data_IF_293431709546
#
_entry.id   IF_293431709546
#
_cell.length_a   1.000
_cell.length_b   1.000
_cell.length_c   1.000
_cell.angle_alpha   90.00
_cell.angle_beta   90.00
_cell.angle_gamma   90.00
#
_symmetry.space_group_name_H-M   'P 1'
#
loop_
_entity.id
_entity.type
_entity.pdbx_description
1 polymer ?
#
# COMPACT_ATOMS: atom_id res chain seq x y z
N UNK A 1 2.20 6.89 8.79
CA UNK A 1 2.73 5.26 8.92
C UNK A 1 3.79 4.52 9.34
N UNK A 2 4.54 3.34 9.84
CA UNK A 2 5.60 2.90 10.51
C UNK A 2 5.77 1.71 10.13
N UNK A 3 6.90 0.81 10.58
CA UNK A 3 7.19 -0.49 10.12
C UNK A 3 6.67 -1.29 12.10
N UNK A 4 5.92 -1.91 12.24
CA UNK A 4 5.75 -2.74 13.27
C UNK A 4 6.28 -4.33 12.92
N UNK A 5 7.14 -4.34 14.24
CA UNK A 5 7.94 -5.80 14.32
C UNK A 5 7.04 -6.54 15.23
N UNK A 6 6.70 -7.69 15.06
CA UNK A 6 5.85 -8.78 15.70
C UNK A 6 6.79 -9.88 15.88
N UNK A 7 6.98 -10.43 17.29
CA UNK A 7 7.27 -11.67 17.47
C UNK A 7 6.76 -12.38 17.72
N UNK A 8 6.40 -13.75 17.07
CA UNK A 8 5.83 -15.15 17.20
C UNK A 8 7.18 -16.23 18.14
N UNK A 9 6.39 -16.92 18.18
CA UNK A 9 7.14 -18.23 19.09
C UNK A 9 8.47 -18.36 18.62
N UNK A 10 8.22 -18.33 17.37
CA UNK A 10 9.54 -19.13 16.02
C UNK A 10 10.02 -18.03 15.04
N UNK A 11 9.35 -16.49 14.98
CA UNK A 11 9.52 -16.05 13.52
C UNK A 11 9.25 -14.21 14.26
N UNK A 12 10.00 -13.57 13.37
CA UNK A 12 9.88 -12.34 13.58
C UNK A 12 9.36 -11.71 12.64
N UNK A 13 7.87 -10.72 12.50
CA UNK A 13 7.62 -10.55 11.43
C UNK A 13 7.64 -8.98 11.35
N UNK A 14 7.58 -8.09 9.86
CA UNK A 14 7.58 -7.08 9.76
C UNK A 14 6.00 -6.87 8.88
N UNK A 15 5.67 -5.59 9.38
CA UNK A 15 4.02 -5.01 8.95
C UNK A 15 4.62 -3.57 8.87
N UNK A 16 3.48 -3.09 7.66
CA UNK A 16 3.57 -1.24 7.40
C UNK A 16 2.32 -0.98 7.80
N UNK A 17 1.90 -0.20 8.79
CA UNK A 17 0.52 -0.12 8.90
C UNK A 17 0.54 1.90 9.40
N UNK A 18 -0.62 2.03 9.71
CA UNK A 18 -0.76 3.52 10.14
C UNK A 18 -1.27 3.09 11.06
N UNK A 19 -1.31 4.03 12.19
CA UNK A 19 -2.55 4.28 13.50
C UNK A 19 -3.55 5.56 12.92
N UNK A 20 -4.75 4.54 13.10
CA UNK A 20 -6.27 5.55 13.23
C UNK A 20 -7.26 5.33 14.09
N UNK A 21 -7.82 6.05 14.60
CA UNK A 21 -8.67 5.82 15.76
C UNK A 21 -8.17 4.84 16.49
N UNK A 22 -7.05 4.96 17.37
CA UNK A 22 -5.72 4.30 18.17
C UNK A 22 -5.97 2.95 17.41
N UNK A 23 -6.17 2.68 16.50
CA UNK A 23 -6.09 0.66 16.01
C UNK A 23 -5.00 1.07 15.12
N UNK A 24 -4.30 -0.27 15.09
CA UNK A 24 -3.04 -0.15 13.91
C UNK A 24 -3.73 -0.65 12.45
N UNK A 25 -3.73 -0.09 11.98
CA UNK A 25 -4.87 -0.66 10.27
C UNK A 25 -3.18 -0.70 9.32
N UNK A 26 -3.46 -2.38 9.08
CA UNK A 26 -2.44 -2.70 8.63
C UNK A 26 -2.39 -2.30 6.63
N UNK A 27 -1.46 -2.16 6.07
CA UNK A 27 -1.30 -1.72 4.98
C UNK A 27 -1.16 -2.63 4.08
N UNK A 28 0.65 -2.96 5.09
CA UNK A 28 1.33 -4.25 4.28
C UNK A 28 1.82 -5.23 4.78
N UNK A 29 1.93 -6.84 4.82
CA UNK A 29 2.67 -7.66 5.14
C UNK A 29 3.76 -7.82 4.34
N UNK A 30 4.96 -7.61 5.18
CA UNK A 30 6.06 -8.01 4.85
C UNK A 30 7.11 -8.77 4.46
N UNK A 31 6.80 -9.55 5.48
CA UNK A 31 7.40 -11.17 5.69
C UNK A 31 7.74 -11.26 7.29
N UNK A 32 8.08 -12.78 7.52
CA UNK A 32 8.78 -13.13 8.82
C UNK A 32 9.95 -14.07 8.34
N UNK A 33 10.76 -14.23 9.29
CA UNK A 33 11.77 -14.89 9.51
C UNK A 33 12.37 -15.46 10.71
N UNK A 34 13.32 -16.37 11.16
CA UNK A 34 13.13 -17.08 12.13
C UNK A 34 14.75 -16.61 12.47
N UNK A 35 15.69 -16.93 11.42
CA UNK A 35 17.06 -16.61 11.45
C UNK A 35 17.48 -15.15 10.86
N UNK A 36 18.47 -14.95 12.24
CA UNK A 36 19.06 -13.58 12.41
C UNK A 36 19.08 -12.76 11.33
N UNK A 37 20.18 -13.63 10.36
CA UNK A 37 20.25 -12.59 9.14
C UNK A 37 19.04 -12.46 8.18
N UNK A 38 18.48 -13.19 7.78
CA UNK A 38 16.97 -13.21 7.31
C UNK A 38 16.12 -11.93 7.86
N UNK A 39 16.05 -12.07 9.36
CA UNK A 39 15.37 -10.87 10.06
C UNK A 39 15.69 -8.99 9.53
N UNK A 40 16.87 -9.23 9.45
CA UNK A 40 17.98 -7.96 9.01
C UNK A 40 17.30 -8.16 7.89
N UNK A 41 17.73 -8.61 7.08
CA UNK A 41 17.01 -8.29 5.96
C UNK A 41 16.02 -8.08 5.65
N UNK A 42 14.72 -8.54 6.29
CA UNK A 42 13.39 -8.16 6.10
C UNK A 42 13.47 -6.78 6.96
N UNK A 43 13.93 -6.76 7.51
CA UNK A 43 13.98 -5.24 8.27
C UNK A 43 14.40 -3.84 7.29
N UNK A 44 15.35 -4.36 6.25
CA UNK A 44 15.85 -3.63 5.66
C UNK A 44 14.99 -3.28 4.38
N UNK A 45 14.68 -4.25 3.79
CA UNK A 45 13.13 -4.39 2.74
C UNK A 45 11.81 -3.80 3.62
N UNK A 46 11.62 -4.09 4.52
CA UNK A 46 10.56 -3.26 4.91
C UNK A 46 10.90 -2.03 5.49
N UNK A 47 11.81 -1.51 5.61
CA UNK A 47 12.40 0.18 5.91
C UNK A 47 12.32 0.57 4.21
N UNK A 48 12.59 0.23 3.26
CA UNK A 48 12.42 0.56 1.84
C UNK A 48 11.57 0.75 1.27
N UNK A 49 10.31 -0.74 1.54
CA UNK A 49 9.08 -0.55 1.18
C UNK A 49 7.76 0.89 2.11
N UNK A 50 8.64 1.07 3.31
CA UNK A 50 7.75 2.17 3.98
C UNK A 50 8.33 3.57 3.27
N UNK A 51 9.49 3.82 2.96
CA UNK A 51 10.22 5.10 1.79
C UNK A 51 9.12 4.92 1.03
N UNK A 52 9.32 4.25 0.32
CA UNK A 52 8.25 4.15 -1.23
C UNK A 52 6.54 4.55 -0.78
N UNK A 53 6.56 3.89 0.09
CA UNK A 53 4.80 4.09 0.37
C UNK A 53 4.77 5.54 0.26
N UNK A 54 5.88 6.29 1.56
CA UNK A 54 5.55 7.93 1.71
C UNK A 54 6.13 8.47 0.67
N UNK A 55 6.90 8.16 -0.31
CA UNK A 55 7.10 8.80 -1.34
C UNK A 55 5.79 9.24 -1.98
N UNK A 56 4.98 7.90 -2.54
CA UNK A 56 3.86 7.96 -3.55
C UNK A 56 2.80 8.61 -2.83
N UNK A 57 2.44 8.74 -1.54
CA UNK A 57 1.40 9.56 -1.26
C UNK A 57 1.40 11.07 -1.33
N UNK A 58 2.70 11.59 -1.57
CA UNK A 58 2.82 13.18 -1.80
C UNK A 58 3.19 13.51 -2.96
N UNK A 59 2.69 12.52 -4.05
CA UNK A 59 2.43 12.52 -5.39
C UNK A 59 1.21 13.20 -5.96
N UNK A 60 0.92 14.56 -5.97
CA UNK A 60 -0.20 15.17 -6.51
C UNK A 60 -0.76 14.52 -8.37
N UNK A 61 -1.72 13.79 -7.81
CA UNK A 61 -2.32 13.10 -9.31
C UNK A 61 -2.05 13.85 -10.45
N UNK A 62 -1.00 14.19 -11.26
CA UNK A 62 -1.08 14.99 -12.65
C UNK A 62 -1.87 15.11 -13.91
N UNK A 63 -3.08 13.66 -13.16
CA UNK A 63 -4.31 13.77 -14.16
C UNK A 63 -4.85 13.61 -13.66
N UNK A 64 -6.07 14.45 -13.21
CA UNK A 64 -7.41 13.74 -12.88
C UNK A 64 -8.03 13.14 -13.53
N UNK A 65 -8.64 12.00 -13.21
CA UNK A 65 -9.72 11.10 -14.05
C UNK A 65 -10.61 12.74 -14.39
N UNK A 66 -10.86 12.80 -15.46
CA UNK A 66 -11.86 13.40 -16.06
C UNK A 66 -12.73 12.13 -16.31
N UNK A 67 -13.64 12.13 -15.60
CA UNK A 67 -14.83 12.06 -16.13
C UNK A 67 -15.19 11.34 -17.26
N UNK A 68 -15.02 9.97 -17.35
CA UNK A 68 -15.57 9.05 -18.78
C UNK A 68 -17.14 9.30 -18.71
N UNK A 69 -18.11 9.80 -19.76
CA UNK A 69 -19.09 9.78 -19.77
C UNK A 69 -19.36 8.22 -20.65
N UNK A 70 -20.34 8.07 -19.61
CA UNK A 70 -21.02 6.86 -19.90
C UNK A 70 -21.26 6.83 -21.54
N UNK A 71 -19.83 5.68 -21.93
CA UNK A 71 -20.64 5.19 -23.39
C UNK A 71 -22.07 3.94 -23.43
N UNK A 72 -23.01 4.77 -23.68
CA UNK A 72 -24.33 4.43 -23.71
C UNK A 72 -25.53 4.95 -24.27
N UNK A 73 -25.18 6.02 -24.90
CA UNK A 73 -26.78 6.53 -25.67
C UNK A 73 -26.74 6.57 -27.02
N UNK A 74 -27.83 5.55 -28.12
CA UNK A 74 -27.76 4.84 -29.01
C UNK A 74 -28.09 6.53 -29.63
N UNK A 75 -27.57 6.62 -30.75
CA UNK A 75 -28.16 7.79 -31.45
C UNK A 75 -28.78 7.03 -32.76
N UNK A 76 -29.71 6.52 -32.79
CA UNK A 76 -30.47 6.78 -34.29
C UNK A 76 -30.94 8.08 -35.42
N UNK A 77 -30.03 7.61 -36.02
CA UNK A 77 -30.22 8.51 -37.03
C UNK A 77 -31.43 9.09 -37.48
N UNK A 78 -32.30 10.30 -37.19
CA UNK A 78 -33.61 10.52 -38.04
C UNK A 78 -33.16 11.34 -39.06
N UNK A 79 -33.79 10.60 -40.43
CA UNK A 79 -33.42 11.00 -41.75
C UNK A 79 -34.47 12.51 -41.67
N UNK A 80 -34.33 13.38 -42.16
CA UNK A 80 -35.14 14.35 -42.17
C UNK A 80 -34.60 15.43 -43.13
#
# INVERSE_FOLDING_TARGET
MYVRRIKTRGSVCFQIGKKENGKFILIKHVGGASKPEQIEVLRLKAQGELYELKQFKNQIPLFFHSRIPPIGQNYYPVCG
#
